data_IF_344648453300
#
_entry.id   IF_344648453300
#
_cell.length_a   1.000
_cell.length_b   1.000
_cell.length_c   1.000
_cell.angle_alpha   90.00
_cell.angle_beta   90.00
_cell.angle_gamma   90.00
#
_symmetry.space_group_name_H-M   'P 1'
#
loop_
_entity.id
_entity.type
_entity.pdbx_description
1 polymer ?
#
# COMPACT_ATOMS: atom_id res chain seq x y z
N UNK A 1 -2.45 -11.31 15.75
CA UNK A 1 -3.79 -10.67 15.89
C UNK A 1 -3.69 -10.39 14.44
N UNK A 2 -5.40 -10.42 14.49
CA UNK A 2 -5.53 -9.38 13.28
C UNK A 2 -6.25 -8.11 13.17
N UNK A 3 -6.64 -6.57 12.53
CA UNK A 3 -7.10 -6.12 12.44
C UNK A 3 -7.36 -5.58 11.14
N UNK A 4 -8.73 -5.46 10.72
CA UNK A 4 -9.70 -5.09 9.14
C UNK A 4 -10.55 -3.73 9.83
N UNK A 5 -10.14 -2.66 8.72
CA UNK A 5 -10.73 -1.21 8.66
C UNK A 5 -11.03 -1.66 7.10
N UNK A 6 -12.39 -1.01 7.22
CA UNK A 6 -13.03 -1.08 5.75
C UNK A 6 -13.70 0.55 5.71
N UNK A 7 -13.18 1.53 4.00
CA UNK A 7 -13.89 2.86 4.19
C UNK A 7 -14.27 2.47 2.91
N UNK A 8 -15.56 3.26 2.18
CA UNK A 8 -16.17 3.61 1.50
C UNK A 8 -16.09 4.92 0.23
N UNK A 9 -16.13 4.99 -0.65
CA UNK A 9 -16.49 6.05 -0.77
C UNK A 9 -16.57 6.19 -2.59
N UNK A 10 -17.11 7.50 -2.71
CA UNK A 10 -17.71 7.49 -4.52
C UNK A 10 -17.03 8.70 -4.99
N UNK A 11 -16.48 7.93 -6.62
CA UNK A 11 -15.87 9.62 -6.92
C UNK A 11 -16.66 9.86 -8.00
N UNK A 12 -16.78 10.99 -8.35
CA UNK A 12 -17.51 11.97 -9.04
C UNK A 12 -16.73 12.07 -10.36
N UNK A 13 -16.34 10.47 -11.04
CA UNK A 13 -15.82 10.26 -12.28
C UNK A 13 -16.18 9.19 -12.65
N UNK A 14 -16.34 8.64 -14.56
CA UNK A 14 -16.69 7.75 -14.97
C UNK A 14 -15.24 6.52 -14.81
N UNK A 15 -15.82 5.46 -14.81
CA UNK A 15 -15.07 4.46 -14.47
C UNK A 15 -13.84 4.18 -15.11
N UNK A 16 -13.92 4.15 -16.32
CA UNK A 16 -12.51 3.79 -17.19
C UNK A 16 -12.00 5.59 -16.85
N UNK A 17 -12.07 6.52 -16.49
CA UNK A 17 -11.54 7.91 -15.61
C UNK A 17 -10.40 7.25 -14.30
N UNK A 18 -11.63 6.77 -13.62
CA UNK A 18 -10.85 6.21 -12.44
C UNK A 18 -9.91 5.14 -12.40
N UNK A 19 -9.99 4.57 -13.03
CA UNK A 19 -8.99 3.16 -13.78
C UNK A 19 -7.74 3.87 -14.08
N UNK A 20 -7.96 5.08 -14.89
CA UNK A 20 -6.63 5.15 -16.00
C UNK A 20 -5.77 6.08 -14.87
N UNK A 21 -7.01 6.74 -14.13
CA UNK A 21 -5.92 7.79 -12.91
C UNK A 21 -5.38 6.67 -11.90
N UNK A 22 -6.22 5.16 -11.31
CA UNK A 22 -5.63 4.20 -10.50
C UNK A 22 -3.99 3.99 -10.89
N UNK A 23 -3.90 3.77 -12.67
CA UNK A 23 -2.27 2.91 -12.85
C UNK A 23 -1.90 4.60 -13.42
N UNK A 24 -1.90 5.76 -13.20
CA UNK A 24 -1.24 6.79 -13.44
C UNK A 24 -0.85 7.71 -12.02
N UNK A 25 -1.60 7.00 -10.59
CA UNK A 25 -1.28 7.61 -9.40
C UNK A 25 0.04 8.07 -8.53
N UNK A 26 1.22 6.78 -9.49
CA UNK A 26 2.43 6.72 -8.86
C UNK A 26 3.35 7.22 -9.84
N UNK A 27 2.96 7.07 -11.08
CA UNK A 27 3.78 7.49 -11.99
C UNK A 27 5.03 9.12 -11.91
N UNK A 28 4.49 9.85 -11.49
CA UNK A 28 5.33 11.17 -11.25
C UNK A 28 4.82 11.63 -9.55
N UNK A 29 5.73 12.44 -9.35
CA UNK A 29 5.65 13.21 -8.15
C UNK A 29 5.09 14.52 -8.05
N UNK A 30 5.61 15.21 -9.40
CA UNK A 30 4.29 16.08 -9.42
C UNK A 30 2.82 16.17 -10.20
N UNK A 31 2.70 15.17 -10.51
CA UNK A 31 1.35 14.42 -10.89
C UNK A 31 0.26 14.12 -9.72
N UNK A 32 1.06 13.13 -8.93
CA UNK A 32 0.75 13.01 -7.42
C UNK A 32 1.29 13.46 -6.38
N UNK A 33 1.20 14.40 -5.66
CA UNK A 33 2.20 15.08 -4.60
C UNK A 33 2.11 13.96 -3.21
N UNK A 34 0.98 13.59 -3.17
CA UNK A 34 0.48 12.41 -1.86
C UNK A 34 1.40 11.33 -1.67
N UNK A 35 2.04 11.48 -3.06
CA UNK A 35 2.22 9.86 -3.55
C UNK A 35 3.87 9.76 -3.48
N UNK A 36 4.94 11.33 -2.79
CA UNK A 36 6.20 11.44 -2.66
C UNK A 36 6.99 10.50 -1.61
N UNK A 37 5.91 9.52 -1.00
CA UNK A 37 6.70 8.25 -0.36
C UNK A 37 7.47 6.86 -1.45
N UNK A 38 6.48 6.92 -2.16
CA UNK A 38 6.44 5.88 -3.44
C UNK A 38 8.14 6.78 -4.19
N UNK A 39 9.12 5.46 -3.33
CA UNK A 39 9.99 5.86 -4.82
C UNK A 39 10.10 5.49 -6.32
N UNK A 40 9.72 4.07 -6.55
CA UNK A 40 9.80 3.84 -7.71
C UNK A 40 8.54 2.92 -7.85
N UNK A 41 8.37 2.86 -9.29
CA UNK A 41 6.82 1.47 -9.33
C UNK A 41 7.24 1.05 -11.09
N UNK A 42 7.33 -0.42 -10.90
CA UNK A 42 7.65 -1.16 -11.94
C UNK A 42 6.37 -2.10 -12.45
N UNK A 43 5.83 -2.51 -13.89
CA UNK A 43 5.27 -3.47 -13.89
C UNK A 43 5.75 -4.36 -14.01
N UNK A 44 5.61 -5.56 -13.54
CA UNK A 44 6.19 -7.05 -13.68
C UNK A 44 5.31 -7.32 -14.39
N UNK A 45 3.91 -8.06 -14.87
CA UNK A 45 3.24 -8.18 -15.58
C UNK A 45 2.03 -7.65 -16.34
N UNK A 46 1.47 -7.81 -17.16
CA UNK A 46 -0.01 -7.00 -17.84
C UNK A 46 -0.12 -7.96 -18.81
N UNK A 47 -1.17 -8.53 -18.69
CA UNK A 47 -1.98 -9.11 -19.98
C UNK A 47 -3.24 -8.74 -20.14
N UNK A 48 -4.25 -9.30 -21.51
CA UNK A 48 -5.58 -9.24 -21.53
C UNK A 48 -5.75 -10.66 -21.03
N UNK A 49 -6.41 -11.44 -20.51
CA UNK A 49 -6.79 -13.08 -20.16
C UNK A 49 -8.03 -13.16 -21.58
N UNK A 50 -7.31 -13.49 -22.68
CA UNK A 50 -8.67 -14.85 -23.73
C UNK A 50 -9.56 -14.58 -23.60
N UNK A 51 -9.79 -15.54 -22.67
CA UNK A 51 -11.32 -15.84 -22.33
C UNK A 51 -12.37 -15.15 -21.80
N UNK A 52 -11.45 -14.57 -20.72
CA UNK A 52 -12.88 -13.60 -19.69
C UNK A 52 -12.70 -11.75 -20.27
N UNK A 53 -11.68 -11.79 -21.37
CA UNK A 53 -10.84 -10.42 -21.62
C UNK A 53 -10.92 -9.16 -20.61
N UNK A 54 -10.40 -9.89 -19.70
CA UNK A 54 -10.26 -9.09 -18.42
C UNK A 54 -8.63 -8.60 -18.50
N UNK A 55 -8.63 -7.42 -17.87
CA UNK A 55 -6.71 -6.94 -18.12
C UNK A 55 -6.50 -7.09 -16.55
N UNK A 56 -5.50 -8.54 -16.52
CA UNK A 56 -4.66 -8.73 -15.19
C UNK A 56 -3.53 -7.84 -15.34
N UNK A 57 -2.98 -7.13 -14.09
CA UNK A 57 -1.57 -6.43 -14.18
C UNK A 57 -0.70 -6.97 -12.87
N UNK A 58 0.30 -6.97 -12.74
CA UNK A 58 0.71 -6.95 -11.32
C UNK A 58 1.82 -6.33 -11.57
N UNK A 59 2.14 -4.80 -10.21
CA UNK A 59 2.83 -4.38 -9.78
C UNK A 59 3.78 -4.39 -9.19
N UNK A 60 5.13 -3.95 -9.12
CA UNK A 60 5.99 -3.72 -7.49
C UNK A 60 6.14 -1.84 -7.34
N UNK A 61 5.92 -1.31 -6.06
CA UNK A 61 6.28 0.24 -5.63
C UNK A 61 7.29 -0.47 -4.81
N UNK A 62 8.75 0.07 -4.88
CA UNK A 62 9.27 0.59 -3.84
C UNK A 62 8.61 1.84 -3.11
N UNK A 63 8.29 1.69 -1.76
CA UNK A 63 8.02 2.72 -0.99
C UNK A 63 9.01 2.93 0.36
N UNK A 64 9.25 4.43 1.03
CA UNK A 64 9.91 4.55 2.07
C UNK A 64 9.28 4.13 3.00
N UNK A 65 9.44 3.10 4.05
CA UNK A 65 8.97 2.60 5.05
C UNK A 65 8.73 3.33 5.98
N UNK A 66 7.92 3.03 7.01
CA UNK A 66 6.32 3.46 7.87
C UNK A 66 6.55 2.58 9.48
N UNK A 67 7.36 1.65 9.21
CA UNK A 67 7.86 1.13 10.58
C UNK A 67 8.45 2.24 11.83
N UNK A 68 8.11 1.97 12.62
CA UNK A 68 8.85 2.58 13.67
C UNK A 68 9.83 2.32 14.19
N UNK A 69 11.06 3.38 14.70
CA UNK A 69 12.56 3.12 14.91
C UNK A 69 12.33 2.13 16.28
N UNK A 70 11.34 1.64 17.16
CA UNK A 70 11.84 0.98 18.08
C UNK A 70 11.47 -0.84 17.54
N UNK A 71 10.80 -0.83 16.50
CA UNK A 71 10.21 -1.99 15.31
C UNK A 71 11.08 -2.24 14.91
N UNK A 72 12.13 -1.71 14.33
CA UNK A 72 13.61 -1.45 13.76
C UNK A 72 14.60 -2.51 14.55
N UNK A 73 14.84 -1.79 15.90
CA UNK A 73 15.65 -2.13 16.88
C UNK A 73 15.21 -3.33 17.26
N UNK A 74 14.10 -4.46 16.97
CA UNK A 74 14.01 -5.51 17.13
C UNK A 74 14.08 -6.97 16.26
N UNK A 75 14.20 -5.99 14.98
CA UNK A 75 14.45 -6.64 13.76
C UNK A 75 16.04 -7.45 13.74
N UNK A 76 16.06 -8.20 13.36
CA UNK A 76 17.59 -8.97 13.05
C UNK A 76 18.19 -7.84 12.27
N UNK A 77 19.39 -7.80 12.45
CA UNK A 77 19.97 -7.47 10.85
C UNK A 77 19.47 -7.71 9.23
N UNK A 78 19.77 -9.39 9.23
CA UNK A 78 19.33 -10.46 8.39
C UNK A 78 17.87 -9.66 7.61
N UNK A 79 16.71 -9.11 8.64
CA UNK A 79 15.80 -8.56 8.01
C UNK A 79 15.38 -7.20 7.74
N UNK A 80 16.31 -6.16 7.97
CA UNK A 80 16.38 -4.88 8.16
C UNK A 80 17.36 -4.54 7.30
N UNK A 81 18.04 -5.56 6.30
CA UNK A 81 19.52 -5.13 5.58
C UNK A 81 19.99 -4.61 5.91
N UNK A 82 21.01 -5.26 7.51
CA UNK A 82 21.67 -4.31 8.09
C UNK A 82 21.82 -3.55 8.49
N UNK A 83 22.78 -2.37 9.28
CA UNK A 83 23.14 -0.88 9.87
C UNK A 83 22.49 0.22 9.72
N UNK A 84 23.10 0.02 7.60
CA UNK A 84 22.99 0.99 6.81
C UNK A 84 21.71 0.91 5.63
N UNK A 85 20.93 -0.15 5.89
CA UNK A 85 20.12 0.18 4.58
C UNK A 85 19.24 0.73 4.69
N UNK A 86 18.38 1.70 3.48
CA UNK A 86 17.33 2.69 3.66
C UNK A 86 16.24 2.03 3.85
N UNK A 87 15.65 2.47 4.77
CA UNK A 87 14.34 1.93 5.41
C UNK A 87 13.28 2.12 4.27
N UNK A 88 13.20 1.07 3.25
CA UNK A 88 12.47 0.98 2.19
C UNK A 88 11.36 -0.74 2.28
N UNK A 89 10.23 -0.13 1.91
CA UNK A 89 8.80 -1.38 1.30
C UNK A 89 8.86 -1.78 0.66
N UNK A 90 8.79 -2.83 0.28
CA UNK A 90 8.57 -3.81 -1.60
C UNK A 90 7.11 -3.74 -1.60
N UNK A 91 5.96 -3.11 -2.17
CA UNK A 91 4.65 -3.44 -1.98
C UNK A 91 3.78 -4.26 -3.49
N UNK A 92 3.82 -5.30 -3.61
CA UNK A 92 3.10 -6.41 -4.89
C UNK A 92 2.12 -5.87 -4.73
N UNK A 93 1.24 -4.90 -5.78
CA UNK A 93 0.11 -4.60 -6.28
C UNK A 93 -0.38 -5.53 -7.23
N UNK A 94 -1.79 -6.17 -7.63
CA UNK A 94 -2.05 -6.96 -8.66
C UNK A 94 -3.78 -6.72 -8.28
N UNK A 95 -4.03 -5.98 -9.76
CA UNK A 95 -5.31 -5.70 -10.28
C UNK A 95 -5.47 -6.79 -11.47
N UNK A 96 -7.26 -6.66 -11.61
CA UNK A 96 -8.18 -7.10 -12.36
C UNK A 96 -8.81 -5.98 -12.79
N UNK A 97 -8.98 -6.15 -13.73
CA UNK A 97 -10.14 -4.67 -14.90
C UNK A 97 -10.71 -5.58 -15.43
N UNK A 98 -12.11 -5.33 -15.54
CA UNK A 98 -13.12 -5.68 -16.52
C UNK A 98 -14.30 -4.49 -16.77
N UNK A 99 -13.56 -4.13 -17.99
CA UNK A 99 -14.03 -2.90 -18.42
C UNK A 99 -15.38 -3.00 -18.94
N UNK A 100 -16.13 -4.58 -19.61
CA UNK A 100 -17.01 -4.64 -19.83
C UNK A 100 -18.38 -4.78 -18.45
N UNK A 101 -18.00 -5.38 -17.74
CA UNK A 101 -18.65 -5.15 -16.25
C UNK A 101 -18.75 -4.39 -15.36
N UNK A 102 -17.52 -3.49 -15.68
CA UNK A 102 -17.42 -1.71 -15.29
C UNK A 102 -16.80 -1.98 -13.59
N UNK A 103 -16.11 -2.82 -13.21
CA UNK A 103 -15.44 -3.22 -12.31
C UNK A 103 -13.71 -3.68 -12.34
N UNK A 104 -13.44 -3.26 -11.19
CA UNK A 104 -11.74 -3.04 -10.54
C UNK A 104 -11.28 -3.83 -9.35
N UNK A 105 -11.00 -5.18 -9.61
CA UNK A 105 -10.45 -5.36 -8.08
C UNK A 105 -8.57 -5.22 -8.07
N UNK A 106 -8.54 -5.34 -6.90
CA UNK A 106 -7.17 -4.54 -6.39
C UNK A 106 -6.62 -4.92 -5.35
N UNK A 107 -5.72 -5.71 -5.22
CA UNK A 107 -4.72 -5.92 -3.92
C UNK A 107 -3.23 -5.38 -3.95
N UNK A 108 -3.04 -4.87 -3.10
CA UNK A 108 -1.44 -4.79 -2.60
C UNK A 108 -1.17 -5.33 -1.15
N UNK A 109 0.28 -5.58 -0.82
CA UNK A 109 0.57 -5.94 0.11
C UNK A 109 2.04 -5.96 0.02
N UNK A 110 2.28 -5.65 1.35
CA UNK A 110 4.07 -5.59 1.84
C UNK A 110 4.58 -7.22 1.48
N UNK A 111 5.95 -7.04 0.92
CA UNK A 111 6.97 -8.42 0.68
C UNK A 111 7.77 -8.36 1.61
N UNK A 112 8.32 -7.34 2.70
CA UNK A 112 8.93 -7.47 3.17
C UNK A 112 8.74 -6.78 4.87
N UNK A 113 9.09 -7.49 5.52
CA UNK A 113 8.81 -7.14 7.23
C UNK A 113 7.24 -8.20 7.42
N UNK A 114 7.35 -9.18 6.75
CA UNK A 114 5.98 -9.58 6.75
C UNK A 114 6.04 -10.68 8.24
N UNK A 115 6.90 -11.03 8.59
CA UNK A 115 7.23 -11.63 9.95
C UNK A 115 6.90 -10.57 11.13
N UNK A 116 6.99 -9.19 11.10
CA UNK A 116 6.38 -8.52 11.89
C UNK A 116 4.75 -8.27 11.82
N UNK A 117 4.63 -6.94 10.72
CA UNK A 117 3.32 -7.20 10.18
C UNK A 117 3.47 -6.82 8.53
N UNK A 118 2.10 -7.88 8.55
CA UNK A 118 1.66 -7.65 6.81
C UNK A 118 0.32 -7.10 6.96
N UNK A 119 0.61 -5.97 5.66
CA UNK A 119 -0.52 -5.13 5.63
C UNK A 119 -0.96 -5.12 4.16
N UNK A 120 -2.41 -5.86 4.00
CA UNK A 120 -3.06 -5.96 2.83
C UNK A 120 -4.00 -5.16 2.56
N UNK A 121 -4.28 -4.45 1.57
CA UNK A 121 -4.87 -3.58 1.39
C UNK A 121 -5.63 -4.22 0.00
N UNK A 122 -7.18 -4.20 0.07
CA UNK A 122 -8.02 -4.47 -1.14
C UNK A 122 -8.77 -3.07 -1.30
N UNK A 123 -8.64 -3.28 -2.77
CA UNK A 123 -10.04 -2.13 -3.15
C UNK A 123 -10.92 -2.71 -4.29
N UNK A 124 -12.02 -2.11 -3.93
CA UNK A 124 -13.21 -2.91 -4.73
C UNK A 124 -13.51 -1.60 -5.72
N UNK A 125 -13.23 -1.21 -6.60
CA UNK A 125 -14.00 -0.29 -7.94
C UNK A 125 -15.37 -0.78 -8.30
N UNK A 126 -16.43 -0.18 -8.38
CA UNK A 126 -17.92 -0.97 -9.31
C UNK A 126 -18.07 0.56 -9.65
N UNK A 127 -19.35 -0.03 -10.70
CA UNK A 127 -20.23 1.21 -11.48
C UNK A 127 -21.51 0.90 -10.05
N UNK A 128 -21.72 2.09 -10.13
CA UNK A 128 -23.29 2.23 -9.27
C UNK A 128 -24.40 1.23 -9.70
N UNK A 129 -24.91 1.12 -8.82
CA UNK A 129 -26.22 -0.14 -9.56
C UNK A 129 -27.42 1.40 -10.33
N UNK A 130 -27.38 2.01 -9.86
CA UNK A 130 -27.75 3.41 -10.96
C UNK A 130 -27.46 3.70 -11.72
N UNK A 131 -27.92 3.64 -13.20
CA UNK A 131 -27.13 3.84 -14.39
C UNK A 131 -26.48 5.51 -14.36
N UNK A 132 -25.55 5.50 -13.20
CA UNK A 132 -25.20 6.91 -13.22
C UNK A 132 -23.59 6.36 -13.78
N UNK A 133 -23.78 6.55 -14.80
CA UNK A 133 -22.07 6.33 -16.18
C UNK A 133 -20.93 7.62 -15.87
N UNK A 134 -21.38 8.61 -14.87
CA UNK A 134 -20.24 9.83 -14.25
C UNK A 134 -19.64 9.38 -13.47
N UNK A 135 -19.91 8.40 -12.33
CA UNK A 135 -19.84 7.82 -10.95
C UNK A 135 -19.24 6.38 -10.38
N UNK A 136 -18.29 6.34 -9.87
CA UNK A 136 -17.73 4.85 -9.34
C UNK A 136 -17.38 5.02 -7.81
N UNK A 137 -18.32 3.96 -7.43
CA UNK A 137 -17.95 3.59 -6.01
C UNK A 137 -16.34 2.49 -5.53
N UNK A 138 -15.76 3.12 -4.75
CA UNK A 138 -15.03 2.51 -4.40
C UNK A 138 -14.80 1.44 -2.84
N UNK A 139 -15.21 0.36 -2.73
CA UNK A 139 -14.55 0.18 -0.95
C UNK A 139 -13.32 -0.73 -0.56
N UNK A 140 -12.95 -0.03 -0.03
CA UNK A 140 -10.98 0.05 0.22
C UNK A 140 -11.14 -0.92 1.67
N UNK A 141 -10.79 -2.38 1.74
CA UNK A 141 -10.65 -2.60 3.01
C UNK A 141 -8.80 -2.72 3.58
N UNK A 142 -8.56 -2.77 4.13
CA UNK A 142 -7.06 -2.31 5.00
C UNK A 142 -6.78 -3.78 6.11
N UNK A 143 -6.21 -4.77 5.98
CA UNK A 143 -6.04 -5.91 6.69
C UNK A 143 -4.45 -5.97 7.18
N UNK A 144 -4.66 -5.66 8.70
CA UNK A 144 -3.25 -6.05 9.66
C UNK A 144 -2.89 -7.14 10.02
N UNK A 145 -2.07 -7.53 9.77
CA UNK A 145 -1.77 -9.20 10.45
C UNK A 145 -0.31 -9.26 10.97
N UNK A 146 -0.24 -9.09 12.47
CA UNK A 146 0.69 -9.22 13.05
C UNK A 146 1.34 -10.48 13.72
N UNK A 147 2.35 -10.93 13.86
CA UNK A 147 2.74 -12.27 14.18
C UNK A 147 4.08 -12.16 15.36
N UNK A 148 4.27 -10.86 15.57
CA UNK A 148 5.41 -10.08 16.88
C UNK A 148 4.58 -11.02 17.98
N UNK A 149 3.85 -10.65 18.29
CA UNK A 149 3.54 -11.34 20.00
C UNK A 149 3.74 -12.64 20.14
N UNK A 150 3.54 -13.46 18.51
CA UNK A 150 3.28 -14.93 18.87
C UNK A 150 4.78 -15.32 18.89
N UNK A 151 5.65 -14.55 17.77
CA UNK A 151 7.10 -14.93 18.22
C UNK A 151 7.83 -14.51 19.63
N UNK A 152 7.52 -13.49 20.13
CA UNK A 152 7.93 -13.06 21.52
C UNK A 152 7.43 -13.92 22.70
N UNK A 153 6.12 -14.50 22.66
CA UNK A 153 5.74 -15.26 23.48
C UNK A 153 6.56 -17.01 23.78
N UNK A 154 7.21 -17.09 22.46
CA UNK A 154 7.63 -18.20 21.77
C UNK A 154 9.14 -18.09 22.68
N UNK A 155 10.05 -17.44 22.63
CA UNK A 155 11.33 -16.78 22.79
C UNK A 155 10.88 -17.13 24.49
N UNK A 156 10.19 -16.14 25.18
CA UNK A 156 9.55 -16.08 26.30
C UNK A 156 9.93 -17.72 26.98
N UNK A 157 9.10 -18.62 26.37
CA UNK A 157 8.59 -19.90 26.81
C UNK A 157 9.87 -20.67 26.41
N UNK A 158 10.95 -20.61 25.76
CA UNK A 158 12.20 -21.07 25.19
C UNK A 158 12.69 -20.81 27.06
N UNK A 159 13.43 -19.18 26.97
CA UNK A 159 14.08 -18.80 27.84
C UNK A 159 13.45 -19.52 29.46
N UNK A 160 12.49 -19.91 29.38
CA UNK A 160 11.46 -20.07 31.22
C UNK A 160 12.05 -21.39 30.91
N UNK A 161 12.64 -22.32 29.95
CA UNK A 161 12.98 -23.85 30.05
C UNK A 161 14.48 -23.94 30.09
N UNK A 162 15.53 -23.16 29.47
CA UNK A 162 16.50 -22.89 29.66
C UNK A 162 16.92 -22.27 31.21
N UNK A 163 16.43 -21.81 32.38
CA UNK A 163 16.63 -21.73 33.81
C UNK A 163 17.79 -20.40 33.86
N UNK A 164 18.02 -19.60 32.98
CA UNK A 164 18.57 -18.51 32.46
C UNK A 164 17.85 -17.32 33.35
N UNK A 165 19.25 -16.60 34.73
CA UNK A 165 18.75 -15.50 35.55
C UNK A 165 18.49 -13.79 34.75
N UNK A 166 17.87 -13.68 33.58
CA UNK A 166 17.39 -13.06 32.61
C UNK A 166 16.03 -12.92 32.91
N UNK A 167 15.00 -13.70 33.36
CA UNK A 167 13.80 -13.39 33.76
C UNK A 167 13.24 -12.12 34.15
N UNK A 168 13.78 -11.72 35.08
CA UNK A 168 13.48 -10.35 35.81
C UNK A 168 13.27 -9.08 35.21
N UNK A 169 14.40 -8.48 34.13
CA UNK A 169 14.40 -7.66 33.51
C UNK A 169 13.88 -7.47 32.60
N UNK A 170 13.08 -7.94 31.78
CA UNK A 170 13.00 -8.00 30.06
C UNK A 170 11.09 -8.11 30.15
N UNK A 171 10.61 -9.22 31.45
CA UNK A 171 9.57 -9.66 31.47
C UNK A 171 8.12 -8.69 31.51
N UNK A 172 8.32 -7.37 31.64
CA UNK A 172 7.46 -5.61 31.97
C UNK A 172 6.83 -4.88 31.13
N UNK A 173 7.56 -4.68 30.63
CA UNK A 173 8.06 -3.54 29.21
C UNK A 173 7.66 -3.94 27.96
N UNK A 174 7.74 -5.05 27.64
CA UNK A 174 8.02 -5.13 25.62
C UNK A 174 6.91 -5.25 25.43
N UNK A 175 5.71 -6.53 25.72
CA UNK A 175 4.43 -6.93 24.79
C UNK A 175 3.65 -6.70 24.84
N UNK A 176 3.50 -5.29 26.00
CA UNK A 176 2.05 -4.82 25.79
C UNK A 176 1.98 -3.26 25.20
N UNK A 177 3.28 -2.60 25.55
CA UNK A 177 3.41 -1.45 24.45
C UNK A 177 3.71 -1.62 23.30
N UNK A 178 4.31 -2.94 22.89
CA UNK A 178 4.86 -3.07 20.98
C UNK A 178 3.19 -3.59 21.01
N UNK A 179 2.27 -4.04 21.52
CA UNK A 179 0.72 -4.16 21.13
C UNK A 179 0.22 -3.02 20.92
N UNK A 180 0.19 -2.29 21.30
CA UNK A 180 -0.51 -1.04 21.20
C UNK A 180 -0.09 0.22 20.14
N UNK A 181 1.54 -0.26 20.15
CA UNK A 181 1.92 0.15 18.92
C UNK A 181 1.35 -0.20 17.64
N UNK A 182 1.80 -1.30 17.36
CA UNK A 182 0.87 -2.07 16.41
C UNK A 182 -0.35 -1.62 15.86
N UNK A 183 -1.04 -1.77 17.18
CA UNK A 183 -2.64 -1.00 17.42
C UNK A 183 -2.81 0.45 17.26
N UNK A 184 -2.16 1.61 17.51
CA UNK A 184 -2.01 2.90 17.20
C UNK A 184 -1.42 2.66 15.66
N UNK A 185 -0.32 1.97 15.10
CA UNK A 185 0.09 2.17 14.10
C UNK A 185 -1.44 1.58 12.61
N UNK A 186 -1.73 1.03 13.06
CA UNK A 186 -3.21 0.51 12.63
C UNK A 186 -4.33 1.11 12.67
N UNK A 187 -4.34 1.84 13.63
CA UNK A 187 -5.47 2.58 13.74
C UNK A 187 -5.70 4.54 13.46
N UNK A 188 -5.22 5.08 14.00
CA UNK A 188 -4.85 6.30 13.39
C UNK A 188 -3.71 6.97 12.16
N UNK A 189 -2.75 5.66 11.77
CA UNK A 189 -2.10 6.01 10.89
C UNK A 189 -2.20 5.68 9.55
N UNK A 190 -3.06 4.55 9.24
CA UNK A 190 -3.92 3.87 8.29
C UNK A 190 -4.70 4.89 7.97
N UNK A 191 -6.00 5.70 9.17
CA UNK A 191 -7.11 6.57 8.54
C UNK A 191 -6.09 7.49 7.76
N UNK A 192 -5.03 8.00 8.19
CA UNK A 192 -4.39 9.03 7.38
C UNK A 192 -4.01 8.91 6.27
N UNK A 193 -3.51 7.60 5.95
CA UNK A 193 -2.92 7.27 5.08
C UNK A 193 -4.47 6.68 3.82
N UNK A 194 -5.47 6.28 4.23
CA UNK A 194 -6.73 6.01 3.74
C UNK A 194 -7.15 7.79 2.81
N UNK A 195 -7.12 8.37 3.60
CA UNK A 195 -7.31 10.11 3.48
C UNK A 195 -6.09 10.66 2.36
N UNK A 196 -4.90 10.60 2.68
CA UNK A 196 -4.03 10.73 1.45
C UNK A 196 -3.85 10.25 0.00
N UNK A 197 -4.16 8.65 0.26
CA UNK A 197 -4.76 7.83 -0.83
C UNK A 197 -6.01 8.52 -1.98
N UNK A 198 -7.05 8.39 -1.12
CA UNK A 198 -7.88 9.09 -1.76
C UNK A 198 -7.77 10.72 -2.54
N UNK A 199 -7.59 11.60 -1.72
CA UNK A 199 -6.88 12.95 -2.35
C UNK A 199 -6.18 13.29 -3.33
N UNK A 200 -4.76 12.42 -3.47
CA UNK A 200 -3.83 11.94 -4.35
C UNK A 200 -4.70 11.20 -5.97
N UNK A 201 -5.56 10.17 -5.48
CA UNK A 201 -6.38 9.93 -6.49
C UNK A 201 -7.53 11.08 -7.29
N UNK A 202 -7.93 12.22 -5.95
CA UNK A 202 -9.15 13.21 -6.64
C UNK A 202 -8.07 14.18 -6.95
N UNK A 203 -6.81 14.71 -7.36
CA UNK A 203 -6.30 15.51 -7.55
C UNK A 203 -5.58 14.49 -9.00
N UNK A 204 -5.01 13.41 -9.20
CA UNK A 204 -5.00 13.53 -10.44
C UNK A 204 -6.39 12.84 -11.44
N UNK A 205 -7.38 12.76 -11.26
CA UNK A 205 -8.79 12.42 -11.47
C UNK A 205 -8.79 13.87 -12.10
N UNK A 206 -8.83 15.59 -11.40
CA UNK A 206 -9.10 16.75 -11.62
C UNK A 206 -7.98 16.98 -12.53
N UNK A 207 -6.94 16.78 -12.70
CA UNK A 207 -5.85 16.62 -13.69
C UNK A 207 -6.23 16.39 -15.11
N UNK A 208 -6.71 15.04 -14.67
CA UNK A 208 -6.96 14.40 -16.39
C UNK A 208 -8.79 15.45 -16.70
N UNK A 209 -9.17 15.36 -16.05
CA UNK A 209 -10.51 16.15 -16.21
C UNK A 209 -10.49 17.94 -17.18
N UNK A 210 -9.17 18.45 -16.97
CA UNK A 210 -8.87 19.68 -16.09
C UNK A 210 -7.93 19.88 -17.89
N UNK A 211 -7.22 19.14 -17.71
CA UNK A 211 -5.95 19.06 -18.75
C UNK A 211 -6.12 17.72 -20.06
N UNK A 212 -6.85 16.94 -19.87
CA UNK A 212 -7.14 15.38 -20.80
C UNK A 212 -6.21 14.77 -20.99
N UNK A 213 -6.75 13.52 -21.03
CA UNK A 213 -5.64 12.12 -21.22
C UNK A 213 -4.33 12.53 -21.26
N UNK A 214 -4.35 12.90 -22.55
CA UNK A 214 -3.34 13.28 -23.67
C UNK A 214 -2.07 14.09 -23.04
N UNK A 215 -2.59 15.68 -22.62
CA UNK A 215 -1.92 16.58 -21.94
C UNK A 215 -1.25 15.74 -20.71
N UNK A 216 -1.92 15.13 -19.49
CA UNK A 216 -1.41 14.18 -18.46
C UNK A 216 -0.33 13.31 -18.84
N UNK A 217 -0.32 12.72 -19.83
CA UNK A 217 0.56 11.69 -20.76
C UNK A 217 1.73 12.38 -21.07
N UNK A 218 1.72 13.20 -21.94
CA UNK A 218 2.74 14.41 -22.23
C UNK A 218 3.40 15.27 -21.01
N UNK A 219 2.70 15.64 -20.21
CA UNK A 219 3.45 15.77 -19.04
C UNK A 219 4.76 15.09 -18.34
N UNK A 220 4.09 13.50 -17.95
CA UNK A 220 4.94 12.90 -17.44
C UNK A 220 5.56 12.32 -18.62
N UNK A 221 5.75 12.28 -19.93
CA UNK A 221 6.43 12.04 -20.77
C UNK A 221 7.88 12.85 -20.58
N UNK A 222 7.50 14.49 -20.83
CA UNK A 222 8.46 15.77 -20.72
C UNK A 222 9.57 15.30 -19.49
N UNK A 223 8.08 14.99 -18.58
CA UNK A 223 8.83 14.52 -17.06
C UNK A 223 10.26 13.65 -17.12
N UNK A 224 10.00 12.66 -17.62
CA UNK A 224 11.00 11.40 -18.05
C UNK A 224 11.73 11.54 -18.86
N UNK A 225 12.04 12.29 -19.85
CA UNK A 225 12.69 13.21 -20.73
C UNK A 225 14.18 13.70 -19.84
N UNK A 226 13.25 14.83 -19.01
CA UNK A 226 13.81 15.48 -18.31
C UNK A 226 15.07 15.15 -16.89
N UNK A 227 14.25 14.05 -16.95
CA UNK A 227 15.14 12.83 -15.79
C UNK A 227 15.92 12.34 -16.47
N UNK A 228 16.13 11.97 -17.79
CA UNK A 228 17.19 11.54 -18.37
C UNK A 228 18.31 12.30 -18.98
N UNK A 229 18.61 13.34 -18.97
CA UNK A 229 18.71 14.78 -19.60
C UNK A 229 19.44 15.04 -18.27
N UNK A 230 19.08 15.43 -17.12
CA UNK A 230 19.70 15.90 -16.09
C UNK A 230 20.78 14.94 -14.78
N UNK A 231 20.60 13.37 -15.90
CA UNK A 231 21.66 12.67 -15.09
C UNK A 231 23.22 13.01 -15.61
#
# INVERSE_FOLDING_TARGET
MVLTHTTAHQYTHPFPTVTLAYFLRYSSPQLNPFASHVLSTDTISSHVDPETQRLHTTRIHLKKSRLPNAVFKLLPGSVTGGSGGDKASYILETSVVDIKEGWMHTESRNLNFTGVLSVIEQQNFKLPAENMASQTDVTTSVIFRSRLGEKLRGKLGQAQQEGGLISGIIGGWGTQGMQRSIESLASTKTLDQLGKSRDGMRLVLERIRNNGVMGVLETLRRERQRQLLGA
#
